data_IF_290329306024
#
_entry.id   IF_290329306024
#
_cell.length_a   1.000
_cell.length_b   1.000
_cell.length_c   1.000
_cell.angle_alpha   90.00
_cell.angle_beta   90.00
_cell.angle_gamma   90.00
#
_symmetry.space_group_name_H-M   'P 1'
#
loop_
_entity.id
_entity.type
_entity.pdbx_description
1 polymer ?
#
# COMPACT_ATOMS: atom_id res chain seq x y z
N UNK A 1 18.72 17.55 4.52
CA UNK A 1 17.72 16.95 5.46
C UNK A 1 17.66 15.96 5.54
N UNK A 2 18.70 14.94 7.00
CA UNK A 2 18.89 13.59 6.57
C UNK A 2 17.70 12.85 7.04
N UNK A 3 16.77 12.06 6.04
CA UNK A 3 16.03 10.88 6.52
C UNK A 3 16.78 9.49 6.66
N UNK A 4 16.75 9.82 7.81
CA UNK A 4 17.69 8.00 8.17
C UNK A 4 16.19 6.83 8.20
N UNK A 5 17.15 5.99 6.86
CA UNK A 5 16.63 5.04 6.69
C UNK A 5 16.28 4.01 7.90
N UNK A 6 15.14 4.06 8.40
CA UNK A 6 14.55 3.10 9.35
C UNK A 6 13.32 2.65 9.19
N UNK A 7 12.71 1.13 8.54
CA UNK A 7 11.55 0.57 8.31
C UNK A 7 10.45 1.87 8.67
N UNK A 8 9.82 1.75 7.53
CA UNK A 8 8.76 2.72 7.66
C UNK A 8 7.53 1.69 7.29
N UNK A 9 7.41 1.55 8.91
CA UNK A 9 5.84 1.02 8.95
C UNK A 9 4.90 1.85 8.91
N UNK A 10 4.53 2.72 8.26
CA UNK A 10 3.77 3.48 7.83
C UNK A 10 2.50 2.73 7.67
N UNK A 11 1.93 2.92 9.07
CA UNK A 11 0.24 2.55 9.12
C UNK A 11 -0.61 3.72 9.47
N UNK A 12 -0.73 4.40 8.35
CA UNK A 12 -2.13 5.61 8.17
C UNK A 12 -3.53 5.15 8.65
N UNK A 13 -3.51 4.83 9.12
CA UNK A 13 -4.95 4.48 9.92
C UNK A 13 -5.86 5.87 9.53
N UNK A 14 -6.52 6.43 8.04
CA UNK A 14 -7.65 7.32 8.13
C UNK A 14 -8.97 6.44 8.36
N UNK A 15 -9.41 6.34 9.57
CA UNK A 15 -11.02 6.30 9.46
C UNK A 15 -11.58 7.62 9.78
N UNK A 16 -12.09 7.66 8.63
CA UNK A 16 -13.18 8.93 8.26
C UNK A 16 -14.49 8.61 8.31
N UNK A 17 -15.41 9.10 9.07
CA UNK A 17 -16.82 9.04 9.26
C UNK A 17 -17.38 8.05 8.83
N UNK A 18 -17.76 7.14 9.71
CA UNK A 18 -19.00 5.95 9.56
C UNK A 18 -19.09 4.56 7.93
N UNK A 19 -17.96 5.34 7.34
CA UNK A 19 -17.25 4.19 6.45
C UNK A 19 -15.85 4.07 6.86
N UNK A 20 -15.46 2.94 7.29
CA UNK A 20 -14.01 2.36 7.39
C UNK A 20 -13.18 2.56 5.59
N UNK A 21 -12.53 3.32 5.65
CA UNK A 21 -11.46 2.88 4.43
C UNK A 21 -10.06 3.03 4.82
N UNK A 22 -9.80 1.70 4.25
CA UNK A 22 -8.20 0.89 4.41
C UNK A 22 -7.13 1.49 3.39
N UNK A 23 -6.29 2.05 3.74
CA UNK A 23 -5.25 2.09 3.05
C UNK A 23 -3.62 1.62 2.96
N UNK A 24 -3.51 0.44 2.20
CA UNK A 24 -1.99 -0.56 2.11
C UNK A 24 -1.37 -0.45 1.35
N UNK A 25 -0.15 0.69 2.30
CA UNK A 25 1.09 1.23 1.21
C UNK A 25 1.83 0.26 1.01
N UNK A 26 3.07 0.36 -0.07
CA UNK A 26 4.07 -0.35 0.32
C UNK A 26 5.24 0.77 -1.10
N UNK A 27 6.11 0.15 -0.82
CA UNK A 27 7.38 1.41 -1.68
C UNK A 27 7.91 -0.15 -2.73
N UNK A 28 7.61 0.83 -4.33
CA UNK A 28 7.43 0.22 -5.48
C UNK A 28 9.03 -0.54 -5.37
N UNK A 29 10.27 -0.03 -5.22
CA UNK A 29 11.17 0.31 -5.49
C UNK A 29 11.60 -1.03 -3.98
N UNK A 30 10.87 -1.31 -3.30
CA UNK A 30 11.22 -2.55 -2.39
C UNK A 30 10.62 -3.60 -2.14
N UNK A 31 10.38 -4.66 -2.86
CA UNK A 31 9.82 -6.05 -2.32
C UNK A 31 9.44 -6.40 -1.41
N UNK A 32 10.30 -6.51 -0.23
CA UNK A 32 10.06 -6.53 0.80
C UNK A 32 9.12 -6.12 1.67
N UNK A 33 8.27 -4.72 1.52
CA UNK A 33 7.45 -4.11 2.13
C UNK A 33 5.63 -4.42 1.02
N UNK A 34 6.18 -5.16 0.10
CA UNK A 34 5.11 -5.54 -0.92
C UNK A 34 4.69 -6.57 0.11
N UNK A 35 5.49 -7.35 0.28
CA UNK A 35 5.44 -9.01 0.78
C UNK A 35 5.08 -8.73 2.10
N UNK A 36 5.14 -7.30 2.83
CA UNK A 36 4.50 -7.65 4.09
C UNK A 36 3.15 -7.17 4.18
N UNK A 37 2.47 -6.93 3.28
CA UNK A 37 1.10 -6.12 2.97
C UNK A 37 -0.14 -7.53 3.35
N UNK A 38 0.45 -8.48 3.68
CA UNK A 38 -0.32 -9.97 3.95
C UNK A 38 -0.48 -9.89 5.28
N UNK A 39 0.45 -9.88 6.17
CA UNK A 39 0.54 -9.52 7.33
C UNK A 39 -0.49 -8.78 7.62
N UNK A 40 -0.66 -7.46 6.99
CA UNK A 40 -1.43 -5.90 7.27
C UNK A 40 -2.62 -6.72 7.19
N UNK A 41 -3.16 -7.32 5.85
CA UNK A 41 -4.50 -7.55 5.44
C UNK A 41 -4.91 -8.33 6.53
N UNK A 42 -4.12 -9.52 6.98
CA UNK A 42 -4.87 -10.37 7.76
C UNK A 42 -5.01 -9.84 9.04
N UNK A 43 -3.99 -9.36 9.86
CA UNK A 43 -4.14 -8.39 11.00
C UNK A 43 -5.86 -7.71 10.96
N UNK A 44 -6.04 -6.70 9.80
CA UNK A 44 -6.94 -6.31 9.50
C UNK A 44 -8.21 -7.09 9.34
N UNK A 45 -8.46 -8.16 8.91
CA UNK A 45 -9.65 -9.22 8.54
C UNK A 45 -10.06 -9.65 10.49
N UNK A 46 -9.00 -9.68 10.90
CA UNK A 46 -9.18 -10.17 12.15
C UNK A 46 -9.71 -9.24 13.13
N UNK A 47 -9.87 -7.86 13.00
CA UNK A 47 -10.89 -6.88 13.41
C UNK A 47 -12.25 -6.69 13.57
N UNK A 48 -12.78 -7.39 12.52
CA UNK A 48 -14.00 -8.17 12.38
C UNK A 48 -14.99 -7.07 11.65
N UNK A 49 -14.35 -6.01 11.06
CA UNK A 49 -15.41 -4.81 10.04
C UNK A 49 -15.64 -5.63 8.69
N UNK A 50 -16.81 -6.39 8.41
CA UNK A 50 -16.67 -7.28 7.04
C UNK A 50 -17.17 -6.03 5.51
N UNK A 51 -17.46 -5.06 6.43
CA UNK A 51 -18.07 -4.17 5.29
C UNK A 51 -17.07 -2.32 4.93
N UNK A 52 -15.73 -2.40 4.71
CA UNK A 52 -15.14 -1.60 4.10
C UNK A 52 -14.57 -1.62 2.98
N UNK A 53 -14.11 -0.16 2.31
CA UNK A 53 -13.44 -0.25 1.49
C UNK A 53 -11.87 -0.48 1.42
N UNK A 54 -11.52 -1.20 0.84
CA UNK A 54 -9.64 -1.30 0.83
C UNK A 54 -9.25 -0.95 -0.41
N UNK A 55 -7.73 -0.22 -0.48
CA UNK A 55 -6.55 -0.08 -1.45
C UNK A 55 -5.63 -0.68 -0.95
N UNK A 56 -4.65 -0.66 -2.11
CA UNK A 56 -3.45 -0.90 -2.24
C UNK A 56 -2.70 0.26 -2.98
N UNK A 57 -1.86 0.44 -2.28
CA UNK A 57 -1.06 1.82 -3.10
C UNK A 57 0.25 1.48 -3.33
N UNK A 58 0.73 1.12 -4.66
CA UNK A 58 2.68 0.97 -4.62
C UNK A 58 3.04 2.22 -5.09
N UNK A 59 3.15 3.01 -3.74
CA UNK A 59 4.40 4.14 -3.63
C UNK A 59 5.72 4.52 -4.42
N UNK A 60 6.14 5.98 -4.45
CA UNK A 60 7.43 5.83 -5.57
C UNK A 60 7.50 5.10 -6.79
N UNK A 61 6.48 5.64 -7.52
CA UNK A 61 6.26 5.02 -8.84
C UNK A 61 6.91 6.12 -9.75
N UNK A 62 7.46 7.05 -9.27
CA UNK A 62 8.55 7.76 -9.77
C UNK A 62 9.79 7.69 -9.93
N UNK A 63 10.32 6.64 -9.45
CA UNK A 63 11.73 5.74 -9.39
C UNK A 63 11.42 4.13 -10.53
N UNK A 64 11.02 4.46 -11.24
CA UNK A 64 10.72 3.13 -12.15
C UNK A 64 11.75 2.71 -12.58
N UNK A 65 13.33 3.43 -12.48
CA UNK A 65 14.73 2.51 -12.55
C UNK A 65 14.98 1.77 -11.34
N UNK A 66 14.49 1.77 -10.34
CA UNK A 66 14.71 0.87 -9.07
C UNK A 66 13.52 0.05 -9.02
N UNK A 67 12.13 0.02 -9.54
CA UNK A 67 11.54 -0.95 -9.37
C UNK A 67 11.76 -2.37 -9.51
N UNK A 68 10.96 -3.05 -8.33
CA UNK A 68 11.45 -4.13 -7.91
C UNK A 68 9.75 -5.29 -7.83
N UNK A 69 9.32 -4.24 -7.82
CA UNK A 69 7.58 -4.51 -8.00
C UNK A 69 6.74 -3.94 -9.17
N UNK A 70 6.32 -5.80 -10.14
CA UNK A 70 6.00 -4.53 -10.96
C UNK A 70 4.82 -3.95 -10.95
N UNK A 71 3.99 -3.24 -11.65
CA UNK A 71 2.32 -2.77 -11.48
C UNK A 71 1.57 -4.10 -11.86
N UNK A 72 1.77 -4.93 -13.00
CA UNK A 72 1.12 -5.67 -12.58
C UNK A 72 1.03 -6.59 -11.02
N UNK A 73 1.90 -7.31 -11.19
CA UNK A 73 1.96 -7.99 -9.55
C UNK A 73 1.38 -7.39 -8.49
N UNK A 74 1.45 -5.76 -8.41
CA UNK A 74 0.21 -5.50 -7.21
C UNK A 74 -1.19 -5.04 -7.74
N UNK A 75 -1.64 -5.27 -8.96
CA UNK A 75 -2.90 -5.16 -9.59
C UNK A 75 -3.19 -6.88 -9.28
N UNK A 76 -2.48 -7.44 -10.06
CA UNK A 76 -3.09 -9.23 -9.34
C UNK A 76 -3.07 -9.01 -8.20
N UNK A 77 -2.25 -8.88 -7.06
CA UNK A 77 -2.42 -9.33 -6.08
C UNK A 77 -3.66 -8.23 -5.35
N UNK A 78 -3.76 -7.16 -5.46
CA UNK A 78 -5.23 -6.43 -5.09
C UNK A 78 -6.21 -7.43 -5.49
N UNK A 79 -6.72 -7.90 -6.83
CA UNK A 79 -7.45 -8.56 -7.04
C UNK A 79 -8.33 -9.44 -6.57
N UNK A 80 -6.70 -10.57 -6.69
CA UNK A 80 -6.84 -11.57 -5.57
C UNK A 80 -7.38 -11.51 -4.10
N UNK A 81 -7.38 -9.92 -3.31
CA UNK A 81 -7.76 -9.69 -2.16
C UNK A 81 -9.17 -8.95 -2.41
N UNK A 82 -9.35 -8.32 -3.46
CA UNK A 82 -10.56 -7.85 -3.98
C UNK A 82 -10.56 -6.27 -3.49
N UNK A 83 -9.67 -5.78 -3.43
CA UNK A 83 -9.32 -4.44 -3.39
C UNK A 83 -8.56 -4.08 -4.42
N UNK A 84 -9.07 -2.33 -4.31
CA UNK A 84 -8.74 -0.98 -5.64
C UNK A 84 -7.06 -1.28 -5.25
N UNK A 85 -6.55 -1.26 -6.26
CA UNK A 85 -5.02 -0.74 -6.48
C UNK A 85 -4.62 0.47 -7.23
N UNK A 86 -3.86 1.04 -6.61
CA UNK A 86 -3.43 2.63 -7.59
C UNK A 86 -1.90 2.34 -7.50
N UNK A 87 -0.78 3.15 -8.02
CA UNK A 87 0.36 3.55 -7.89
C UNK A 87 0.43 5.28 -7.90
N UNK A 88 1.01 5.46 -6.86
CA UNK A 88 1.52 7.17 -6.76
C UNK A 88 3.10 7.67 -6.10
N UNK A 89 2.90 8.75 -6.55
CA UNK A 89 4.41 9.33 -6.24
C UNK A 89 4.32 10.52 -4.48
N UNK A 90 4.36 10.21 -3.41
CA UNK A 90 4.52 11.74 -2.66
C UNK A 90 5.46 12.74 -3.03
N UNK A 91 6.62 12.47 -3.80
CA UNK A 91 7.69 13.03 -4.06
C UNK A 91 6.91 14.27 -5.70
N UNK A 92 6.58 13.36 -6.43
CA UNK A 92 5.87 14.09 -7.64
C UNK A 92 4.17 14.32 -7.88
N UNK A 93 3.50 15.28 -7.94
CA UNK A 93 2.25 15.18 -7.84
C UNK A 93 1.54 15.15 -9.45
N UNK A 94 2.05 14.22 -10.12
CA UNK A 94 1.51 13.80 -11.48
C UNK A 94 2.37 12.62 -11.50
N UNK A 95 1.64 11.32 -11.34
CA UNK A 95 1.91 10.46 -11.82
C UNK A 95 0.69 9.19 -12.36
#
# INVERSE_FOLDING_TARGET
MRWKWRIIQIRYLYSLYRSSIWIFVYDVTKRETFENLNFWINKNRENGLDNYLSIVVGNKADLERDRTVLFEDGQNFSNDNKMMYLETSAKTPFI
#
